data_IF_321937447607
#
_entry.id   IF_321937447607
#
_cell.length_a   1.000
_cell.length_b   1.000
_cell.length_c   1.000
_cell.angle_alpha   90.00
_cell.angle_beta   90.00
_cell.angle_gamma   90.00
#
_symmetry.space_group_name_H-M   'P 1'
#
loop_
_entity.id
_entity.type
_entity.pdbx_description
1 polymer ?
#
# COMPACT_ATOMS: atom_id res chain seq x y z
N UNK A 1 -8.24 11.72 10.72
CA UNK A 1 -8.25 12.87 10.69
C UNK A 1 -7.90 13.84 12.31
N UNK A 2 -7.32 12.68 13.53
CA UNK A 2 -7.50 13.51 14.39
C UNK A 2 -5.94 14.97 14.01
N UNK A 3 -5.05 14.76 12.69
CA UNK A 3 -4.41 15.89 12.38
C UNK A 3 -4.89 17.02 12.14
N UNK A 4 -6.07 17.32 11.81
CA UNK A 4 -6.22 18.84 11.52
C UNK A 4 -6.33 19.85 12.83
N UNK A 5 -7.19 19.29 13.91
CA UNK A 5 -7.36 20.16 15.00
C UNK A 5 -5.90 20.25 15.73
N UNK A 6 -4.98 19.05 15.62
CA UNK A 6 -3.01 19.00 15.95
C UNK A 6 -2.47 20.09 15.50
N UNK A 7 -3.06 20.27 14.19
CA UNK A 7 -2.23 21.60 13.13
C UNK A 7 -2.57 22.86 13.59
N UNK A 8 -3.63 22.89 13.96
CA UNK A 8 -4.57 24.06 14.25
C UNK A 8 -3.77 24.33 15.17
N UNK A 9 -3.60 23.57 16.35
CA UNK A 9 -3.41 24.33 17.31
C UNK A 9 -2.28 24.47 17.93
N UNK A 10 -1.22 24.06 16.85
CA UNK A 10 0.13 24.46 16.30
C UNK A 10 0.49 25.81 15.87
N UNK A 11 -0.55 26.09 15.25
CA UNK A 11 -0.53 27.49 14.77
C UNK A 11 -0.19 27.18 13.42
N UNK A 12 -0.52 26.40 12.76
CA UNK A 12 -0.76 25.81 11.03
C UNK A 12 -2.41 26.51 10.22
N UNK A 13 -2.32 27.22 9.23
CA UNK A 13 -3.19 27.82 8.88
C UNK A 13 -4.21 26.72 8.40
N UNK A 14 -5.70 27.18 8.70
CA UNK A 14 -6.81 25.79 8.07
C UNK A 14 -6.70 25.58 7.17
N UNK A 15 -6.44 26.25 6.07
CA UNK A 15 -6.34 25.80 5.24
C UNK A 15 -5.14 24.86 4.50
N UNK A 16 -4.32 25.22 5.18
CA UNK A 16 -2.63 24.21 5.21
C UNK A 16 -3.35 22.75 5.13
N UNK A 17 -3.43 22.96 6.95
CA UNK A 17 -3.72 21.81 7.57
C UNK A 17 -4.92 21.11 6.47
N UNK A 18 -5.87 21.65 6.01
CA UNK A 18 -7.24 20.84 5.32
C UNK A 18 -5.96 19.88 4.39
N UNK A 19 -5.33 21.26 3.54
CA UNK A 19 -5.19 20.83 2.19
C UNK A 19 -3.66 19.91 2.39
N UNK A 20 -3.05 19.52 3.65
CA UNK A 20 -2.05 18.69 3.84
C UNK A 20 -2.79 17.65 4.17
N UNK A 21 -4.34 17.23 4.96
CA UNK A 21 -4.05 15.81 5.40
C UNK A 21 -5.17 15.01 4.28
N UNK A 22 -5.37 16.33 3.16
CA UNK A 22 -6.29 15.47 2.16
C UNK A 22 -5.11 14.74 1.16
N UNK A 23 -4.19 15.53 0.99
CA UNK A 23 -2.84 15.21 -0.04
C UNK A 23 -2.50 14.02 0.31
N UNK A 24 -2.14 13.81 2.04
CA UNK A 24 -1.50 12.69 2.60
C UNK A 24 -2.20 11.36 2.43
N UNK A 25 -4.04 11.61 2.06
CA UNK A 25 -4.65 10.30 2.58
C UNK A 25 -4.71 10.00 0.98
N UNK A 26 -4.89 10.22 -0.16
CA UNK A 26 -4.24 9.71 -1.36
C UNK A 26 -3.15 8.93 -1.36
N UNK A 27 -2.12 8.77 -1.07
CA UNK A 27 -0.57 8.31 -0.84
C UNK A 27 -0.69 6.77 -0.53
N UNK A 28 -1.79 6.08 0.50
CA UNK A 28 -1.86 5.21 0.66
C UNK A 28 -2.29 4.53 -0.23
N UNK A 29 -2.95 4.88 -1.27
CA UNK A 29 -3.01 4.39 -3.04
C UNK A 29 -1.89 3.65 -3.59
N UNK A 30 -1.13 4.27 -3.51
CA UNK A 30 0.37 4.28 -4.12
C UNK A 30 1.45 3.56 -3.40
N UNK A 31 1.82 3.32 -2.04
CA UNK A 31 2.84 2.92 -1.27
C UNK A 31 2.45 1.30 -1.20
N UNK A 32 2.87 0.51 -1.39
CA UNK A 32 2.53 -0.76 -0.97
C UNK A 32 2.62 -1.14 0.40
N UNK A 33 2.17 -2.03 0.94
CA UNK A 33 0.89 -2.95 0.60
C UNK A 33 -0.24 -2.03 0.28
N UNK A 34 -1.22 -1.86 -0.56
CA UNK A 34 -2.27 -1.52 -0.84
C UNK A 34 -3.59 -2.18 -1.31
N UNK A 35 -4.41 -1.81 -0.78
CA UNK A 35 -5.96 -2.99 -1.16
C UNK A 35 -5.74 -2.40 -2.71
N UNK A 36 -6.15 -0.99 -3.09
CA UNK A 36 -6.47 -0.61 -4.37
C UNK A 36 -5.90 -1.14 -5.21
N UNK A 37 -4.06 -1.05 -5.21
CA UNK A 37 -3.18 -1.81 -6.31
C UNK A 37 -3.64 -3.31 -6.28
N UNK A 38 -3.75 -4.11 -5.00
CA UNK A 38 -4.23 -5.64 -5.36
C UNK A 38 -5.38 -5.97 -6.25
N UNK A 39 -6.69 -4.83 -6.24
CA UNK A 39 -7.70 -4.39 -6.44
C UNK A 39 -7.39 -4.58 -8.31
N UNK A 40 -6.77 -3.47 -8.52
CA UNK A 40 -6.25 -3.15 -9.83
C UNK A 40 -5.41 -4.83 -10.38
N UNK A 41 -4.80 -4.94 -9.89
CA UNK A 41 -3.68 -6.13 -10.32
C UNK A 41 -4.75 -7.48 -10.66
N UNK A 42 -5.72 -7.59 -10.00
CA UNK A 42 -6.37 -8.75 -9.86
C UNK A 42 -7.74 -8.66 -11.14
N UNK A 43 -8.01 -7.30 -11.61
CA UNK A 43 -8.98 -6.57 -12.34
C UNK A 43 -8.26 -6.78 -13.67
N UNK A 44 -7.05 -6.54 -13.79
CA UNK A 44 -5.87 -6.39 -14.72
C UNK A 44 -5.44 -7.47 -15.49
N UNK A 45 -5.43 -8.83 -14.35
CA UNK A 45 -4.66 -9.77 -14.44
C UNK A 45 -3.49 -9.77 -14.51
N UNK A 46 -2.77 -8.28 -14.05
CA UNK A 46 -1.21 -8.32 -14.05
C UNK A 46 -0.89 -9.05 -12.40
N UNK A 47 0.49 -9.39 -12.43
CA UNK A 47 0.99 -9.72 -11.48
C UNK A 47 1.26 -8.39 -10.27
N UNK A 48 0.69 -9.13 -9.24
CA UNK A 48 0.36 -7.70 -7.82
C UNK A 48 1.33 -7.62 -7.20
N UNK A 49 2.35 -8.76 -7.44
CA UNK A 49 3.98 -8.98 -7.05
C UNK A 49 4.57 -7.66 -7.75
N UNK A 50 4.47 -7.67 -9.53
CA UNK A 50 5.36 -6.51 -9.67
C UNK A 50 4.53 -4.92 -9.91
N UNK A 51 3.57 -5.07 -9.60
CA UNK A 51 2.84 -3.70 -9.14
C UNK A 51 3.22 -2.96 -7.82
N UNK A 52 3.53 -4.13 -6.73
CA UNK A 52 3.87 -3.47 -5.80
C UNK A 52 5.46 -3.13 -5.51
N UNK A 53 6.21 -3.82 -6.54
CA UNK A 53 7.61 -3.20 -6.95
C UNK A 53 7.15 -1.97 -7.86
N UNK A 54 6.31 -1.54 -8.67
CA UNK A 54 6.53 -0.28 -9.70
C UNK A 54 6.26 0.55 -8.67
N UNK A 55 5.29 0.33 -7.52
CA UNK A 55 4.77 1.79 -6.59
C UNK A 55 5.16 2.33 -5.98
N UNK A 56 6.74 1.25 -5.56
CA UNK A 56 7.51 2.28 -4.31
C UNK A 56 8.41 3.20 -5.02
N UNK A 57 8.79 3.50 -6.46
CA UNK A 57 9.56 4.59 -6.96
C UNK A 57 8.41 5.96 -7.22
N UNK A 58 7.00 5.63 -7.77
CA UNK A 58 6.18 6.58 -7.72
C UNK A 58 5.83 6.89 -5.91
N UNK A 59 5.38 6.29 -5.81
CA UNK A 59 5.18 6.57 -3.70
C UNK A 59 6.32 7.34 -2.96
N UNK A 60 7.67 7.23 -3.06
CA UNK A 60 8.96 7.86 -2.52
C UNK A 60 9.06 9.41 -3.48
N UNK A 61 8.90 9.35 -4.53
CA UNK A 61 8.92 10.86 -5.01
C UNK A 61 7.96 11.34 -5.00
N UNK A 62 6.37 10.96 -4.78
CA UNK A 62 5.54 11.51 -3.73
C UNK A 62 5.78 12.34 -2.57
N UNK A 63 6.19 11.41 -1.87
CA UNK A 63 6.72 11.80 -0.36
C UNK A 63 7.80 12.50 -0.34
N UNK A 64 8.75 12.38 -1.17
CA UNK A 64 10.05 13.45 -0.98
C UNK A 64 9.23 15.01 -1.56
N UNK A 65 8.01 14.45 -2.63
CA UNK A 65 7.47 15.99 -3.03
C UNK A 65 6.90 16.80 -1.63
N UNK A 66 5.96 15.99 -1.09
CA UNK A 66 5.18 16.34 0.01
C UNK A 66 6.01 16.92 0.77
N UNK A 67 7.22 16.38 1.34
CA UNK A 67 8.40 17.07 2.30
C UNK A 67 8.72 18.36 1.77
N UNK A 68 9.15 18.59 0.63
CA UNK A 68 9.07 19.83 -0.39
C UNK A 68 8.62 20.74 0.26
N UNK A 69 7.54 20.68 -0.66
CA UNK A 69 6.14 21.53 -0.25
C UNK A 69 5.93 21.68 0.71
N UNK A 70 5.89 21.32 2.25
CA UNK A 70 6.05 21.75 3.84
C UNK A 70 7.56 22.44 3.76
N UNK A 71 8.53 22.13 3.50
CA UNK A 71 9.64 22.75 3.82
C UNK A 71 9.72 24.35 3.21
N UNK A 72 9.33 24.10 1.78
CA UNK A 72 8.74 25.78 1.45
C UNK A 72 8.08 26.56 1.95
N UNK A 73 6.84 26.22 2.55
CA UNK A 73 5.83 26.54 2.79
C UNK A 73 5.87 27.39 4.39
N UNK A 74 6.81 26.08 5.27
CA UNK A 74 7.43 26.43 6.35
C UNK A 74 8.39 27.63 6.61
N UNK A 75 9.50 27.61 5.35
CA UNK A 75 10.26 28.66 5.35
C UNK A 75 9.73 30.24 5.47
N UNK A 76 8.34 30.56 4.47
CA UNK A 76 7.83 31.67 4.39
C UNK A 76 7.14 32.32 5.71
N UNK A 77 6.69 31.75 6.49
CA UNK A 77 6.15 32.14 8.01
C UNK A 77 6.77 31.86 9.15
N UNK A 78 8.04 31.66 9.11
CA UNK A 78 8.86 31.76 10.37
C UNK A 78 8.56 30.62 11.36
N UNK A 79 7.69 29.53 10.76
CA UNK A 79 7.51 28.52 11.18
C UNK A 79 8.95 26.79 11.05
N UNK A 80 9.53 27.47 10.06
CA UNK A 80 10.26 26.11 9.32
C UNK A 80 11.59 25.76 9.93
N UNK A 81 12.34 26.05 10.50
CA UNK A 81 13.42 25.38 11.27
C UNK A 81 13.78 25.86 13.04
N UNK A 82 13.21 26.96 13.05
CA UNK A 82 13.63 26.87 15.04
C UNK A 82 12.59 26.61 15.86
N UNK A 83 11.47 26.57 15.36
CA UNK A 83 10.31 25.87 16.73
C UNK A 83 10.14 24.33 16.68
N UNK A 84 10.31 23.43 15.69
CA UNK A 84 9.53 21.96 15.74
C UNK A 84 10.98 21.22 15.33
N UNK A 85 11.78 21.03 16.50
CA UNK A 85 12.59 20.45 16.28
C UNK A 85 12.16 18.48 16.24
N UNK A 86 11.38 18.37 15.57
CA UNK A 86 10.48 17.10 15.63
C UNK A 86 10.86 16.26 14.78
N UNK A 87 11.24 16.45 13.59
CA UNK A 87 12.41 15.69 12.44
C UNK A 87 13.35 15.15 13.39
N UNK A 88 12.89 14.39 14.81
CA UNK A 88 14.32 13.47 15.18
C UNK A 88 14.61 11.93 14.12
N UNK A 89 15.84 12.48 13.68
CA UNK A 89 16.62 11.04 13.00
C UNK A 89 15.74 9.83 13.34
N UNK A 90 16.03 9.77 15.06
CA UNK A 90 15.14 8.33 15.61
C UNK A 90 13.87 8.46 15.30
N UNK A 91 12.94 9.55 15.24
CA UNK A 91 11.64 9.15 15.08
C UNK A 91 11.42 8.59 13.49
N UNK A 92 12.00 9.20 13.11
CA UNK A 92 12.12 9.16 11.09
C UNK A 92 12.36 7.42 11.23
N UNK A 93 13.46 6.70 11.79
CA UNK A 93 13.76 5.81 11.37
C UNK A 93 12.89 4.64 12.20
N UNK A 94 12.12 4.89 13.29
CA UNK A 94 11.33 4.34 14.01
C UNK A 94 9.93 3.87 13.09
N UNK A 95 10.03 5.11 12.59
CA UNK A 95 8.31 5.16 11.66
C UNK A 95 9.09 4.13 10.26
N UNK A 96 10.21 4.29 9.71
CA UNK A 96 10.35 3.40 8.84
C UNK A 96 10.64 2.10 9.04
N UNK A 97 11.28 1.59 10.26
CA UNK A 97 11.28 0.40 10.99
C UNK A 97 9.51 -0.09 10.92
N UNK A 98 8.82 0.55 11.46
CA UNK A 98 7.37 -0.02 11.93
C UNK A 98 6.58 0.14 10.28
N UNK A 99 6.91 0.72 9.44
CA UNK A 99 6.13 0.57 8.24
C UNK A 99 7.23 -0.81 7.62
N UNK A 100 8.01 -0.70 7.78
CA UNK A 100 9.11 -1.95 6.55
C UNK A 100 8.84 -2.85 7.57
N UNK A 101 8.54 -3.37 8.63
CA UNK A 101 7.72 -4.30 9.40
C UNK A 101 7.17 -4.87 8.80
N UNK A 102 5.59 -4.45 8.95
CA UNK A 102 4.43 -4.17 8.01
C UNK A 102 4.19 -4.47 6.45
N UNK A 103 5.23 -4.27 5.54
CA UNK A 103 5.08 -4.17 4.09
C UNK A 103 5.80 -5.79 3.96
N UNK A 104 7.10 -5.52 4.90
CA UNK A 104 7.91 -6.75 4.97
C UNK A 104 7.13 -7.83 5.26
N UNK A 105 6.48 -8.17 5.76
CA UNK A 105 5.16 -9.32 6.44
C UNK A 105 4.60 -9.47 5.64
N UNK A 106 3.82 -8.72 4.36
CA UNK A 106 3.22 -8.78 3.35
C UNK A 106 3.74 -9.02 1.96
N UNK A 107 5.02 -8.73 1.62
CA UNK A 107 5.65 -9.27 0.77
C UNK A 107 6.28 -10.54 0.93
N UNK A 108 6.75 -11.17 2.13
CA UNK A 108 6.70 -12.77 2.49
C UNK A 108 5.36 -12.96 1.93
N UNK A 109 4.38 -13.09 2.36
CA UNK A 109 3.17 -13.94 2.46
C UNK A 109 2.98 -13.38 0.55
N UNK A 110 2.94 -12.80 0.08
CA UNK A 110 2.66 -12.26 -1.18
C UNK A 110 3.67 -13.50 -1.81
N UNK A 111 5.27 -13.56 -1.51
CA UNK A 111 5.91 -14.49 -2.25
C UNK A 111 5.89 -15.86 -2.30
N UNK A 112 5.84 -16.38 -1.03
CA UNK A 112 5.22 -17.60 -0.70
C UNK A 112 3.98 -17.79 -1.50
N UNK A 113 2.73 -17.18 -1.16
CA UNK A 113 1.58 -17.36 -2.42
C UNK A 113 1.85 -17.51 -3.72
N UNK A 114 2.78 -16.71 -4.11
CA UNK A 114 3.14 -16.52 -5.74
C UNK A 114 3.51 -18.02 -6.23
N UNK A 115 4.88 -17.88 -5.56
CA UNK A 115 5.51 -19.28 -5.69
C UNK A 115 4.98 -20.39 -6.01
N UNK A 116 3.84 -20.35 -4.67
CA UNK A 116 2.99 -21.95 -4.64
C UNK A 116 1.88 -21.89 -5.43
N UNK A 117 1.17 -20.51 -6.39
CA UNK A 117 0.37 -20.75 -7.26
C UNK A 117 0.71 -20.91 -8.22
N UNK A 118 1.89 -20.98 -8.75
CA UNK A 118 3.19 -20.84 -9.83
C UNK A 118 3.63 -22.53 -10.29
N UNK A 119 3.53 -23.18 -8.91
CA UNK A 119 3.61 -24.47 -8.67
C UNK A 119 2.75 -25.49 -9.23
N UNK A 120 1.85 -25.03 -8.52
CA UNK A 120 -0.04 -25.24 -8.58
C UNK A 120 -0.04 -25.43 -10.30
N UNK A 121 -0.13 -24.14 -10.85
CA UNK A 121 -0.42 -24.36 -12.51
C UNK A 121 0.39 -25.02 -13.02
N UNK A 122 2.37 -25.29 -13.05
CA UNK A 122 2.98 -26.20 -13.41
C UNK A 122 3.04 -27.49 -13.41
N UNK A 123 2.29 -28.03 -12.26
CA UNK A 123 2.08 -29.39 -11.98
C UNK A 123 0.00 -29.20 -12.84
N UNK A 124 -0.48 -28.39 -13.12
CA UNK A 124 -1.37 -28.49 -13.38
C UNK A 124 -2.32 -29.29 -12.48
N UNK A 125 -2.21 -29.08 -11.09
CA UNK A 125 -3.12 -29.44 -9.74
C UNK A 125 -4.71 -28.94 -10.02
N UNK A 126 -4.55 -28.11 -10.92
CA UNK A 126 -6.36 -27.52 -10.86
C UNK A 126 -6.92 -28.56 -11.72
N UNK A 127 -6.38 -28.83 -12.99
CA UNK A 127 -6.93 -29.51 -14.09
C UNK A 127 -7.19 -31.25 -13.16
N UNK A 128 -6.28 -31.54 -12.92
CA UNK A 128 -6.50 -32.67 -12.01
C UNK A 128 -7.21 -32.84 -11.16
N UNK A 129 -7.74 -32.09 -10.67
CA UNK A 129 -8.94 -31.78 -9.44
C UNK A 129 -10.53 -31.96 -10.26
N UNK A 130 -10.33 -30.93 -11.04
CA UNK A 130 -11.11 -30.72 -11.88
C UNK A 130 -11.70 -31.83 -12.28
N UNK A 131 -10.80 -33.12 -12.85
CA UNK A 131 -10.86 -34.27 -13.65
C UNK A 131 -11.39 -35.63 -12.81
N UNK A 132 -11.13 -35.44 -11.46
CA UNK A 132 -10.94 -36.15 -10.25
C UNK A 132 -12.69 -35.97 -10.03
N UNK A 133 -13.12 -34.91 -9.85
CA UNK A 133 -14.60 -34.06 -9.60
C UNK A 133 -15.25 -34.73 -10.97
N UNK A 134 -14.62 -34.53 -11.87
CA UNK A 134 -15.44 -34.76 -12.75
C UNK A 134 -16.08 -36.19 -13.09
N UNK A 135 -14.66 -37.10 -12.39
CA UNK A 135 -14.78 -38.40 -12.32
C UNK A 135 -15.70 -39.02 -11.29
N UNK A 136 -15.73 -38.72 -10.49
CA UNK A 136 -16.61 -38.72 -9.43
C UNK A 136 -18.37 -38.77 -9.58
N UNK A 137 -18.55 -37.37 -10.46
CA UNK A 137 -19.75 -37.06 -11.07
C UNK A 137 -20.31 -37.08 -12.96
N UNK A 138 -20.58 -38.12 -12.54
CA UNK A 138 -21.24 -38.25 -14.42
C UNK A 138 -22.27 -37.66 -15.04
N UNK A 139 -23.19 -37.10 -13.83
CA UNK A 139 -24.44 -36.75 -13.53
C UNK A 139 -24.69 -34.83 -14.05
N UNK A 140 -24.55 -34.65 -15.46
CA UNK A 140 -24.56 -33.19 -15.65
C UNK A 140 -26.00 -32.52 -14.31
N UNK A 141 -27.01 -32.74 -14.08
CA UNK A 141 -27.30 -32.50 -12.91
C UNK A 141 -27.52 -32.71 -11.73
N UNK A 142 -26.66 -33.04 -11.15
CA UNK A 142 -26.17 -33.20 -10.22
C UNK A 142 -24.91 -31.90 -9.64
N UNK A 143 -24.20 -31.68 -10.99
CA UNK A 143 -23.79 -30.55 -11.02
C UNK A 143 -23.73 -28.94 -10.70
N UNK A 144 -25.50 -28.90 -11.32
CA UNK A 144 -26.25 -28.03 -11.21
C UNK A 144 -26.82 -27.43 -10.27
N UNK A 145 -27.05 -28.57 -8.94
CA UNK A 145 -27.57 -28.36 -7.66
C UNK A 145 -27.13 -28.29 -6.62
N UNK A 146 -25.08 -28.15 -6.82
CA UNK A 146 -24.19 -27.77 -5.75
C UNK A 146 -24.04 -26.48 -6.15
#
# INVERSE_FOLDING_TARGET
>A
MLMIPAMISRGYDRGYASAATAASGGVGIIIPPSIPMVIFGVTAQESITEMFIAGVIPGLLIAVGLIIVHLIRCRGKGYGIFIYKELSLKGVMSSLETTSWLTGRVLVIMFTAYSFGRLLVQYRIPDIIAEALLSLTSDVHLIWAL
#
